data_IF_703912289361
#
_entry.id   IF_703912289361
#
_cell.length_a   1.000
_cell.length_b   1.000
_cell.length_c   1.000
_cell.angle_alpha   90.00
_cell.angle_beta   90.00
_cell.angle_gamma   90.00
#
_symmetry.space_group_name_H-M   'P 1'
#
loop_
_entity.id
_entity.type
_entity.pdbx_description
1 polymer ?
#
# COMPACT_ATOMS: atom_id res chain seq x y z
N UNK A 1 86.93 -9.05 -33.55
CA UNK A 1 86.55 -8.12 -34.27
C UNK A 1 85.52 -6.91 -34.06
N UNK A 2 84.89 -6.30 -33.46
CA UNK A 2 84.66 -5.05 -33.47
C UNK A 2 83.22 -5.12 -33.54
N UNK A 3 82.04 -4.66 -32.37
CA UNK A 3 82.42 -2.74 -32.33
C UNK A 3 81.20 -2.86 -31.95
N UNK A 4 80.79 -2.39 -30.67
CA UNK A 4 80.53 -0.69 -30.45
C UNK A 4 79.21 -0.61 -30.77
N UNK A 5 77.91 -0.04 -30.64
CA UNK A 5 77.91 1.14 -29.15
C UNK A 5 76.54 1.37 -28.67
N UNK A 6 76.39 1.35 -27.65
CA UNK A 6 75.31 1.99 -26.84
C UNK A 6 74.27 2.98 -27.86
N UNK A 7 72.92 3.10 -26.94
CA UNK A 7 71.87 4.01 -27.58
C UNK A 7 71.40 3.94 -25.86
N UNK A 8 71.48 4.25 -24.77
CA UNK A 8 70.07 4.49 -24.02
C UNK A 8 69.36 5.82 -24.46
N UNK A 9 67.62 5.41 -24.52
CA UNK A 9 66.80 6.24 -24.16
C UNK A 9 65.75 6.29 -23.51
N UNK A 10 65.61 7.17 -22.70
CA UNK A 10 64.79 7.12 -21.42
C UNK A 10 63.39 7.08 -21.77
N UNK A 11 62.56 5.98 -21.22
CA UNK A 11 61.16 5.73 -21.50
C UNK A 11 60.38 6.77 -20.22
N UNK A 12 59.64 7.32 -20.53
CA UNK A 12 58.49 8.47 -19.86
C UNK A 12 57.67 7.11 -19.34
N UNK A 13 57.66 7.21 -17.67
CA UNK A 13 56.69 6.37 -16.80
C UNK A 13 55.43 7.40 -17.07
N UNK A 14 54.59 6.98 -18.11
CA UNK A 14 53.21 7.94 -18.23
C UNK A 14 52.25 7.11 -17.33
N UNK A 15 51.82 7.26 -15.69
CA UNK A 15 50.96 6.67 -15.00
C UNK A 15 49.46 7.17 -15.22
N UNK A 16 48.91 6.24 -16.03
CA UNK A 16 47.54 6.23 -16.37
C UNK A 16 46.70 6.48 -15.15
N UNK A 17 46.22 7.00 -14.60
CA UNK A 17 45.46 7.45 -14.02
C UNK A 17 43.53 7.05 -14.20
N UNK A 18 43.38 5.45 -13.98
CA UNK A 18 42.21 4.93 -14.33
C UNK A 18 41.49 5.95 -12.90
N UNK A 19 40.39 7.03 -13.18
CA UNK A 19 39.37 7.43 -12.49
C UNK A 19 38.35 6.40 -12.23
N UNK A 20 38.42 5.80 -11.44
CA UNK A 20 37.09 4.66 -11.75
C UNK A 20 36.07 5.97 -10.68
N UNK A 21 35.24 6.30 -11.52
CA UNK A 21 33.93 6.65 -11.17
C UNK A 21 33.05 5.37 -10.77
N UNK A 22 33.17 5.55 -9.79
CA UNK A 22 32.18 5.03 -8.73
C UNK A 22 30.68 5.41 -9.16
N UNK A 23 29.89 5.75 -10.18
CA UNK A 23 28.51 5.84 -9.79
C UNK A 23 27.94 5.08 -8.68
N UNK A 24 28.16 5.56 -7.33
CA UNK A 24 26.96 5.38 -6.15
C UNK A 24 25.83 5.69 -6.79
N UNK A 25 24.64 4.46 -7.91
CA UNK A 25 23.69 4.60 -8.24
C UNK A 25 23.02 4.42 -6.41
N UNK A 26 22.52 5.10 -5.81
CA UNK A 26 22.32 5.49 -4.75
C UNK A 26 21.12 4.62 -4.39
N UNK A 27 20.76 3.16 -4.53
CA UNK A 27 19.76 2.01 -4.53
C UNK A 27 18.46 2.83 -3.59
N UNK A 28 17.50 3.44 -4.39
CA UNK A 28 16.64 3.93 -3.69
C UNK A 28 15.22 2.65 -2.44
N UNK A 29 15.69 2.94 -0.92
CA UNK A 29 14.96 2.00 -0.68
C UNK A 29 13.26 2.32 -0.70
N UNK A 30 13.01 0.96 -0.13
CA UNK A 30 11.12 0.50 -0.28
C UNK A 30 10.81 1.63 0.67
N UNK A 31 11.98 2.14 1.91
CA UNK A 31 10.83 3.19 2.85
C UNK A 31 11.59 4.74 2.45
N UNK A 32 12.03 5.02 1.84
CA UNK A 32 12.30 6.10 0.91
C UNK A 32 11.01 6.31 -0.03
N UNK A 33 10.67 5.11 -0.86
CA UNK A 33 9.77 5.52 -1.54
C UNK A 33 8.29 5.74 -1.46
N UNK A 34 8.19 4.69 -0.04
CA UNK A 34 6.53 5.07 0.63
C UNK A 34 6.59 6.64 1.15
N UNK A 35 7.91 6.90 1.76
CA UNK A 35 7.87 8.54 2.58
C UNK A 35 7.74 9.67 1.52
N UNK A 36 8.18 9.11 -0.01
CA UNK A 36 7.88 9.66 -1.03
C UNK A 36 6.56 10.24 -1.78
N UNK A 37 5.80 8.74 -1.66
CA UNK A 37 4.31 8.79 -1.93
C UNK A 37 3.65 9.70 -0.79
N UNK A 38 3.67 9.57 0.70
CA UNK A 38 3.15 9.58 1.62
C UNK A 38 3.11 11.61 1.40
N UNK A 39 4.74 11.88 1.38
CA UNK A 39 4.59 13.76 0.86
C UNK A 39 3.44 13.75 -0.29
N UNK A 40 3.71 13.36 -0.85
CA UNK A 40 2.48 13.57 -2.36
C UNK A 40 1.41 13.54 -2.27
N UNK A 41 1.12 12.65 -1.36
CA UNK A 41 -0.87 12.70 -0.86
C UNK A 41 -0.87 14.08 -0.13
N UNK A 42 -0.07 15.04 0.65
CA UNK A 42 -0.15 15.89 1.22
C UNK A 42 -1.11 17.01 0.58
N UNK A 43 -0.82 16.56 -0.98
CA UNK A 43 -1.25 17.43 -1.90
C UNK A 43 -2.80 17.21 -2.13
N UNK A 44 -3.26 16.29 -1.87
CA UNK A 44 -4.74 15.89 -1.92
C UNK A 44 -5.47 16.27 -0.91
N UNK A 45 -5.19 16.63 0.27
CA UNK A 45 -5.92 16.78 1.20
C UNK A 45 -6.10 18.46 1.44
N UNK A 46 -7.38 18.45 1.32
CA UNK A 46 -7.81 20.15 1.80
C UNK A 46 -8.03 20.37 2.81
N UNK A 47 -7.72 21.60 2.67
CA UNK A 47 -7.32 22.57 4.24
C UNK A 47 -9.35 22.71 4.77
N UNK A 48 -9.08 22.68 6.25
CA UNK A 48 -10.14 22.59 7.00
C UNK A 48 -11.50 21.47 6.62
N UNK A 49 -10.37 20.15 6.58
CA UNK A 49 -11.66 18.94 6.40
C UNK A 49 -10.76 18.09 7.19
N UNK A 50 -12.00 16.60 7.36
CA UNK A 50 -11.95 15.50 8.11
C UNK A 50 -10.93 14.55 6.79
N UNK A 51 -10.06 13.59 7.31
CA UNK A 51 -9.14 13.03 6.87
C UNK A 51 -9.62 11.78 7.02
N UNK A 52 -9.57 10.69 5.66
CA UNK A 52 -9.62 9.28 5.83
C UNK A 52 -7.86 9.31 5.89
N UNK A 53 -7.72 7.92 6.95
CA UNK A 53 -6.96 7.42 7.06
C UNK A 53 -6.16 6.10 7.13
N UNK A 54 -6.16 5.33 6.14
CA UNK A 54 -5.69 4.10 6.13
C UNK A 54 -4.90 3.46 7.08
N UNK A 55 -4.33 1.97 6.64
CA UNK A 55 -3.95 0.87 7.78
C UNK A 55 -2.84 0.68 6.90
N UNK A 56 -0.89 0.66 7.92
CA UNK A 56 0.05 -0.05 7.28
C UNK A 56 0.91 0.60 7.33
N UNK A 57 1.76 -0.21 6.65
CA UNK A 57 3.71 0.85 6.80
C UNK A 57 3.50 2.11 5.65
N UNK A 58 3.26 1.86 4.91
CA UNK A 58 3.24 3.21 3.74
C UNK A 58 2.33 4.51 4.45
N UNK A 59 1.08 4.25 4.70
CA UNK A 59 -0.28 4.63 5.71
C UNK A 59 0.27 5.46 6.90
N UNK A 60 1.31 4.66 7.49
CA UNK A 60 2.50 5.26 8.96
C UNK A 60 3.18 6.64 8.58
N UNK A 61 3.79 6.59 7.34
CA UNK A 61 4.59 7.54 6.61
C UNK A 61 3.46 8.48 6.58
N UNK A 62 2.14 8.21 6.01
CA UNK A 62 1.48 9.24 5.68
C UNK A 62 0.59 10.42 6.98
N UNK A 63 0.43 8.93 8.16
CA UNK A 63 0.15 9.78 9.21
C UNK A 63 1.19 10.68 9.45
N UNK A 64 2.23 10.37 9.56
CA UNK A 64 3.64 11.34 9.84
C UNK A 64 3.70 12.43 9.30
N UNK A 65 3.55 12.73 7.56
CA UNK A 65 3.07 14.25 6.94
C UNK A 65 2.04 14.66 7.72
N UNK A 66 1.06 14.24 7.74
CA UNK A 66 -0.31 14.75 8.09
C UNK A 66 0.09 15.52 9.63
N UNK A 67 0.89 15.07 10.48
CA UNK A 67 1.18 15.20 11.63
C UNK A 67 1.54 16.53 11.82
N UNK A 68 2.52 17.06 10.37
CA UNK A 68 3.06 18.53 9.93
C UNK A 68 2.23 19.51 9.98
N UNK A 69 1.22 19.06 9.04
CA UNK A 69 0.25 19.75 8.96
C UNK A 69 -1.39 20.09 9.58
N UNK A 70 -1.42 19.53 10.59
CA UNK A 70 -2.25 19.54 11.91
C UNK A 70 -3.23 20.55 11.96
N UNK A 71 -2.43 21.48 11.75
CA UNK A 71 -3.02 22.93 12.12
C UNK A 71 -4.15 22.86 10.69
N UNK A 72 -4.12 22.63 9.92
CA UNK A 72 -4.63 22.85 8.56
C UNK A 72 -6.18 22.01 8.25
N UNK A 73 -5.86 20.90 9.15
CA UNK A 73 -7.13 19.67 9.36
C UNK A 73 -8.42 19.85 10.41
N UNK A 74 -9.57 19.51 9.96
CA UNK A 74 -10.31 19.79 11.64
C UNK A 74 -9.92 18.22 11.86
N UNK A 75 -9.73 17.16 11.98
CA UNK A 75 -9.50 15.72 12.31
C UNK A 75 -9.30 14.81 11.12
N UNK A 76 -9.51 13.58 11.76
CA UNK A 76 -9.14 12.28 10.87
C UNK A 76 -10.18 10.92 11.65
N UNK A 77 -10.29 10.11 10.35
CA UNK A 77 -11.41 8.96 10.37
C UNK A 77 -10.03 8.09 10.11
N UNK A 78 -9.50 7.69 10.77
CA UNK A 78 -8.81 6.55 11.28
C UNK A 78 -9.59 4.82 10.50
N UNK A 79 -8.98 3.78 9.71
CA UNK A 79 -9.62 2.59 9.29
C UNK A 79 -9.18 1.72 10.62
N UNK A 80 -8.47 1.67 11.04
CA UNK A 80 -8.24 1.12 12.44
C UNK A 80 -7.93 1.75 13.86
N UNK A 81 -7.96 0.87 14.90
CA UNK A 81 -7.19 1.05 15.87
C UNK A 81 -6.04 1.69 16.42
N UNK A 82 -5.10 0.92 15.35
CA UNK A 82 -3.27 1.38 15.77
C UNK A 82 -3.45 2.59 15.07
N UNK A 83 -3.78 2.74 13.48
CA UNK A 83 -3.99 4.28 13.11
C UNK A 83 -4.71 5.41 14.44
N UNK A 84 -5.53 5.37 14.46
CA UNK A 84 -6.25 5.74 15.30
C UNK A 84 -5.37 6.56 16.79
N UNK A 85 -4.94 5.56 17.18
CA UNK A 85 -3.75 5.93 18.24
C UNK A 85 -2.80 6.16 17.90
N UNK A 86 -1.84 6.17 16.45
CA UNK A 86 -0.68 6.71 15.98
C UNK A 86 -1.47 8.47 15.58
N UNK A 87 -2.52 8.68 15.24
CA UNK A 87 -3.02 10.29 14.98
C UNK A 87 -2.92 10.86 16.55
N UNK A 88 -3.51 10.11 17.29
CA UNK A 88 -3.56 11.09 18.41
C UNK A 88 -2.69 10.96 19.23
N UNK A 89 -1.77 10.08 18.83
CA UNK A 89 -0.11 10.60 19.69
C UNK A 89 0.71 11.88 18.81
N UNK A 90 0.20 12.00 17.42
CA UNK A 90 0.40 13.65 16.62
C UNK A 90 -0.31 14.75 17.31
N UNK A 91 -1.14 14.01 18.27
CA UNK A 91 -2.48 15.64 18.12
C UNK A 91 -3.37 16.21 16.96
N UNK A 92 -3.64 14.78 16.84
CA UNK A 92 -4.55 14.68 15.31
C UNK A 92 -5.76 14.78 16.05
N UNK A 93 -7.30 15.14 16.25
CA UNK A 93 -8.32 14.82 16.81
C UNK A 93 -8.17 13.44 15.93
N UNK A 94 -9.01 12.59 16.25
CA UNK A 94 -9.82 11.44 15.28
C UNK A 94 -11.24 10.95 16.03
N UNK A 95 -12.07 11.08 15.11
CA UNK A 95 -13.45 11.16 14.99
C UNK A 95 -14.25 10.01 14.42
N UNK A 96 -15.41 9.47 15.02
CA UNK A 96 -15.95 8.14 14.57
C UNK A 96 -16.96 8.74 13.25
N UNK A 97 -16.70 7.75 12.18
CA UNK A 97 -17.26 7.84 10.77
C UNK A 97 -18.94 8.14 11.06
N UNK A 98 -19.23 7.91 11.77
CA UNK A 98 -20.82 8.27 11.71
C UNK A 98 -21.10 9.31 12.61
N UNK A 99 -20.36 10.11 12.91
CA UNK A 99 -20.26 11.63 13.28
C UNK A 99 -19.84 12.58 12.02
N UNK A 100 -19.28 11.85 11.10
CA UNK A 100 -18.72 13.09 10.00
C UNK A 100 -19.70 12.55 8.59
N UNK A 101 -20.18 14.38 8.35
CA UNK A 101 -21.25 14.22 7.31
C UNK A 101 -20.61 14.06 6.10
N UNK A 102 -18.96 14.93 6.38
CA UNK A 102 -18.27 14.57 4.36
C UNK A 102 -16.90 14.02 4.68
N UNK A 103 -16.49 13.19 3.68
CA UNK A 103 -15.36 12.95 4.03
C UNK A 103 -14.44 13.04 2.41
N UNK A 104 -14.09 14.30 2.28
CA UNK A 104 -13.55 14.32 1.03
C UNK A 104 -12.44 13.49 0.74
N UNK A 105 -11.50 13.07 1.54
CA UNK A 105 -10.62 12.58 0.86
C UNK A 105 -9.99 11.05 1.84
N UNK A 106 -9.62 10.35 1.38
CA UNK A 106 -9.53 8.99 1.93
C UNK A 106 -8.19 8.34 1.59
N UNK A 107 -6.66 8.48 2.18
CA UNK A 107 -5.28 8.04 1.77
C UNK A 107 -4.70 6.34 2.52
N UNK A 108 -4.63 5.72 1.70
CA UNK A 108 -4.47 4.30 2.10
C UNK A 108 -3.50 3.67 0.88
N UNK A 109 -2.80 2.77 1.46
CA UNK A 109 -1.89 1.57 0.79
C UNK A 109 -2.62 0.82 0.13
N UNK A 110 -1.93 -0.23 -0.95
CA UNK A 110 -2.37 -1.46 -1.28
C UNK A 110 -1.25 -2.60 -0.96
N UNK A 111 -2.00 -3.52 -0.46
CA UNK A 111 -0.80 -5.09 -1.09
C UNK A 111 -0.91 -5.52 -2.03
N UNK A 112 -1.56 -4.83 -3.10
CA UNK A 112 -0.94 -4.90 -4.45
C UNK A 112 -2.73 -4.07 -5.29
N UNK A 113 -1.53 -3.46 -6.88
CA UNK A 113 -2.81 -2.54 -7.34
C UNK A 113 -2.58 -2.66 -8.89
N UNK A 114 -3.17 -3.21 -9.68
CA UNK A 114 -3.18 -2.95 -11.03
C UNK A 114 -3.14 -1.80 -11.77
N UNK A 115 -2.72 -1.39 -12.74
CA UNK A 115 -3.04 -0.26 -13.97
C UNK A 115 -4.48 0.56 -13.80
N UNK A 116 -5.35 -0.56 -13.20
CA UNK A 116 -6.95 -0.02 -13.98
C UNK A 116 -7.78 0.65 -12.17
N UNK A 117 -6.31 0.48 -11.20
CA UNK A 117 -7.07 0.85 -9.81
C UNK A 117 -7.65 -0.30 -8.77
N UNK A 118 -8.10 -1.16 -9.40
CA UNK A 118 -8.32 -2.33 -8.61
C UNK A 118 -7.05 -3.03 -7.61
N UNK A 119 -7.73 -3.38 -6.57
CA UNK A 119 -6.49 -3.90 -5.58
C UNK A 119 -6.89 -4.73 -4.66
N UNK A 120 -5.63 -4.98 -4.26
CA UNK A 120 -6.12 -6.20 -2.57
C UNK A 120 -5.26 -5.50 -1.44
N UNK A 121 -5.58 -5.82 -0.34
CA UNK A 121 -6.04 -5.14 0.54
C UNK A 121 -6.49 -5.54 1.52
N UNK A 122 -5.68 -5.68 3.25
CA UNK A 122 -5.88 -6.08 4.16
C UNK A 122 -4.86 -6.88 4.47
N UNK A 123 -3.41 -6.76 4.27
CA UNK A 123 -2.52 -7.11 4.92
C UNK A 123 -2.24 -7.56 6.14
N UNK A 124 -2.38 -5.97 6.73
CA UNK A 124 -3.04 -5.30 8.36
C UNK A 124 -3.98 -5.81 9.12
N UNK A 125 -4.76 -6.26 8.23
CA UNK A 125 -5.90 -6.79 8.71
C UNK A 125 -7.46 -5.99 9.27
N UNK A 126 -7.39 -4.84 8.45
CA UNK A 126 -7.97 -3.74 8.71
C UNK A 126 -8.84 -3.73 7.33
N UNK A 127 -9.11 -4.25 6.72
CA UNK A 127 -9.93 -4.85 5.36
C UNK A 127 -11.20 -3.99 5.73
N UNK A 128 -11.75 -4.52 6.58
CA UNK A 128 -13.28 -4.25 6.54
C UNK A 128 -13.97 -2.20 6.61
N UNK A 129 -12.79 -2.22 7.94
CA UNK A 129 -12.93 -0.42 8.50
C UNK A 129 -12.38 0.05 6.95
N UNK A 130 -11.40 -0.19 6.16
CA UNK A 130 -10.56 0.31 5.03
C UNK A 130 -11.81 0.60 4.08
N UNK A 131 -12.40 -0.52 3.57
CA UNK A 131 -13.38 -0.60 2.63
C UNK A 131 -14.58 0.06 3.24
N UNK A 132 -15.40 0.41 4.08
CA UNK A 132 -16.26 1.18 4.70
C UNK A 132 -15.70 2.54 4.47
N UNK A 133 -14.38 3.01 4.91
CA UNK A 133 -13.97 4.52 5.01
C UNK A 133 -13.84 4.77 3.30
N UNK A 134 -13.19 4.17 2.21
CA UNK A 134 -13.08 3.92 0.97
C UNK A 134 -14.62 4.13 0.33
N UNK A 135 -15.41 4.06 0.59
CA UNK A 135 -16.77 4.18 0.23
C UNK A 135 -17.78 5.00 0.69
N UNK A 136 -17.32 5.49 1.78
CA UNK A 136 -17.75 7.09 2.13
C UNK A 136 -16.75 8.19 1.69
N UNK A 137 -15.89 8.16 1.36
CA UNK A 137 -14.48 8.66 0.74
C UNK A 137 -14.65 9.48 -0.68
N UNK A 138 -14.98 10.59 -0.88
CA UNK A 138 -15.60 11.31 -2.31
C UNK A 138 -13.94 11.00 -3.27
N UNK A 139 -12.85 10.74 -2.56
CA UNK A 139 -11.60 10.30 -3.24
C UNK A 139 -11.07 10.07 -2.31
N UNK A 140 -10.46 8.53 -3.10
CA UNK A 140 -9.56 7.36 -2.43
C UNK A 140 -8.46 7.66 -3.37
N UNK A 141 -7.28 8.19 -2.35
CA UNK A 141 -5.94 8.44 -2.63
C UNK A 141 -5.06 7.19 -2.61
N UNK A 142 -4.81 6.50 -3.73
CA UNK A 142 -3.82 5.26 -2.89
C UNK A 142 -2.45 5.82 -3.22
N UNK A 143 -1.84 5.13 -2.27
CA UNK A 143 -0.15 5.22 -2.07
C UNK A 143 0.56 4.21 -1.80
N UNK A 144 1.65 3.85 -2.72
CA UNK A 144 2.27 2.55 -3.28
C UNK A 144 3.72 2.88 -3.61
N UNK A 145 4.53 1.62 -3.21
CA UNK A 145 6.14 1.74 -4.10
C UNK A 145 5.39 0.87 -5.31
N UNK A 146 6.19 1.03 -5.70
CA UNK A 146 6.36 0.45 -7.60
C UNK A 146 5.79 -1.13 -7.17
N UNK A 147 6.98 -2.06 -5.97
CA UNK A 147 6.67 -3.06 -5.86
C UNK A 147 5.39 -3.92 -5.74
N UNK A 148 3.98 -3.04 -5.66
CA UNK A 148 2.81 -3.42 -5.26
C UNK A 148 2.21 -3.37 -6.76
N UNK A 149 2.82 -2.78 -7.61
CA UNK A 149 2.14 -2.72 -8.95
C UNK A 149 2.06 -4.24 -9.72
N UNK A 150 1.36 -4.61 -9.97
CA UNK A 150 0.72 -5.68 -10.76
C UNK A 150 0.03 -5.73 -11.73
N UNK A 151 0.35 -6.87 -12.98
CA UNK A 151 -0.90 -7.16 -13.89
C UNK A 151 -2.03 -7.57 -13.90
N UNK A 152 -2.02 -8.53 -12.90
CA UNK A 152 -3.09 -9.73 -12.29
C UNK A 152 -2.80 -9.72 -10.75
N UNK A 153 -3.83 -9.09 -10.30
CA UNK A 153 -4.59 -9.56 -8.90
C UNK A 153 -4.04 -11.34 -8.32
N UNK A 154 -3.44 -11.32 -7.08
CA UNK A 154 -3.77 -12.53 -6.81
C UNK A 154 -2.46 -13.37 -5.91
N UNK A 155 -1.06 -12.49 -6.29
CA UNK A 155 0.03 -12.81 -6.02
C UNK A 155 0.22 -12.65 -4.33
N UNK A 156 -0.81 -11.83 -4.28
CA UNK A 156 -0.39 -11.42 -2.28
C UNK A 156 -2.20 -12.29 -2.11
N UNK A 157 -1.86 -13.46 -1.03
CA UNK A 157 -3.02 -14.00 -0.66
C UNK A 157 -3.96 -12.94 -0.43
N UNK A 158 -5.48 -12.94 -1.03
CA UNK A 158 -6.41 -12.16 -0.80
C UNK A 158 -7.12 -12.55 0.44
N UNK A 159 -7.07 -11.78 1.71
CA UNK A 159 -7.64 -11.78 2.76
C UNK A 159 -9.42 -11.45 2.94
N UNK A 160 -9.93 -12.75 3.46
CA UNK A 160 -11.26 -12.34 4.11
C UNK A 160 -11.48 -12.03 5.24
N UNK A 161 -12.55 -11.57 5.55
CA UNK A 161 -12.64 -11.51 6.65
C UNK A 161 -13.94 -12.35 7.19
N UNK A 162 -13.69 -13.23 8.84
CA UNK A 162 -15.17 -13.80 8.53
C UNK A 162 -15.68 -13.96 9.98
N UNK A 163 -17.03 -14.37 10.08
CA UNK A 163 -17.19 -14.66 11.49
C UNK A 163 -16.70 -16.02 11.90
N UNK A 164 -15.88 -16.00 12.96
CA UNK A 164 -15.47 -17.28 13.48
C UNK A 164 -16.34 -18.36 13.20
N UNK A 165 -17.54 -18.81 13.66
CA UNK A 165 -18.51 -19.66 13.66
C UNK A 165 -18.60 -20.38 12.03
N UNK A 166 -17.94 -19.07 11.50
CA UNK A 166 -18.10 -19.65 9.97
C UNK A 166 -17.11 -20.21 8.69
N UNK A 167 -15.91 -19.85 9.87
CA UNK A 167 -14.37 -20.32 9.35
C UNK A 167 -14.46 -21.40 8.50
N UNK A 168 -14.97 -22.27 8.78
CA UNK A 168 -14.80 -23.70 7.96
C UNK A 168 -15.66 -23.60 6.94
N UNK A 169 -16.76 -23.45 7.14
CA UNK A 169 -18.20 -23.30 5.81
C UNK A 169 -17.48 -22.23 4.67
N UNK A 170 -17.33 -21.34 5.39
CA UNK A 170 -16.51 -19.82 4.33
C UNK A 170 -15.16 -20.65 3.53
N UNK A 171 -14.39 -21.26 4.45
CA UNK A 171 -13.28 -22.19 3.88
C UNK A 171 -13.42 -22.85 2.54
N UNK A 172 -14.98 -24.37 2.97
CA UNK A 172 -15.14 -24.75 1.50
C UNK A 172 -15.45 -24.16 0.63
N UNK A 173 -16.42 -23.21 1.11
CA UNK A 173 -16.84 -22.05 -0.15
C UNK A 173 -15.27 -21.16 -0.93
N UNK A 174 -14.21 -21.06 -0.52
CA UNK A 174 -13.83 -20.32 -1.38
C UNK A 174 -12.72 -21.84 -1.91
N UNK A 175 -12.16 -22.71 -1.48
CA UNK A 175 -11.84 -23.96 -2.31
C UNK A 175 -12.15 -24.18 -3.40
N UNK A 176 -14.28 -24.19 -3.17
CA UNK A 176 -14.61 -24.10 -4.43
C UNK A 176 -14.30 -23.44 -5.89
N UNK A 177 -13.80 -22.13 -5.57
CA UNK A 177 -14.02 -20.97 -6.39
C UNK A 177 -12.38 -20.89 -6.65
N UNK A 178 -11.87 -22.17 -6.56
CA UNK A 178 -10.54 -22.49 -6.71
C UNK A 178 -9.02 -21.82 -5.61
N UNK A 179 -9.58 -21.29 -4.66
CA UNK A 179 -8.33 -20.68 -3.70
C UNK A 179 -8.16 -21.81 -2.56
N UNK A 180 -7.22 -21.43 -2.33
CA UNK A 180 -6.64 -22.19 -1.07
C UNK A 180 -6.37 -21.69 0.26
N UNK A 181 -7.63 -21.44 0.92
CA UNK A 181 -7.61 -20.39 2.41
C UNK A 181 -6.84 -21.21 3.25
N UNK A 182 -6.26 -20.10 4.05
CA UNK A 182 -5.09 -20.71 5.49
C UNK A 182 -6.07 -19.37 5.90
N UNK A 183 -5.95 -20.31 7.54
CA UNK A 183 -6.34 -19.35 9.10
C UNK A 183 -5.47 -18.52 8.88
N UNK A 184 -5.54 -17.17 9.17
CA UNK A 184 -4.21 -16.01 9.80
C UNK A 184 -4.12 -16.47 10.94
N UNK A 185 -3.23 -17.25 11.56
CA UNK A 185 -2.56 -17.37 12.87
C UNK A 185 -2.27 -15.73 13.98
N UNK A 186 -2.99 -15.75 15.52
CA UNK A 186 -2.86 -15.29 16.15
C UNK A 186 -2.87 -14.14 16.20
N UNK A 187 -4.16 -13.87 14.53
CA UNK A 187 -4.88 -12.32 14.62
C UNK A 187 -6.33 -12.69 14.46
N UNK A 188 -6.98 -11.65 15.58
CA UNK A 188 -8.28 -10.67 15.62
C UNK A 188 -8.52 -9.42 14.81
N UNK A 189 -9.59 -9.07 14.20
CA UNK A 189 -9.58 -7.83 13.65
C UNK A 189 -10.55 -7.47 14.97
N UNK A 190 -10.14 -5.86 14.46
CA UNK A 190 -10.63 -5.02 15.77
C UNK A 190 -12.06 -4.79 15.48
N UNK A 191 -13.01 -5.85 14.69
CA UNK A 191 -14.27 -5.84 14.73
C UNK A 191 -14.41 -7.16 15.37
N UNK A 192 -13.63 -8.37 15.88
CA UNK A 192 -13.62 -9.28 16.85
C UNK A 192 -13.66 -10.70 16.15
N UNK A 193 -13.31 -10.76 15.16
CA UNK A 193 -13.58 -11.51 13.47
C UNK A 193 -11.92 -12.06 13.33
N UNK A 194 -11.83 -13.30 12.12
CA UNK A 194 -10.86 -14.30 11.85
C UNK A 194 -10.64 -13.78 10.56
N UNK A 195 -9.28 -14.04 9.67
CA UNK A 195 -8.87 -13.35 8.72
C UNK A 195 -8.54 -15.21 8.03
N UNK A 196 -9.46 -15.18 6.95
CA UNK A 196 -8.32 -16.69 5.73
C UNK A 196 -7.78 -16.01 4.62
N UNK A 197 -6.74 -15.51 4.79
CA UNK A 197 -5.88 -15.74 3.86
C UNK A 197 -6.04 -16.56 2.46
N UNK A 198 -6.28 -16.50 1.38
CA UNK A 198 -6.25 -17.03 0.16
C UNK A 198 -5.73 -17.49 -0.92
N UNK A 199 -4.93 -18.31 -1.11
CA UNK A 199 -3.65 -18.22 -1.53
C UNK A 199 -4.52 -18.74 -3.40
N UNK A 200 -3.07 -18.42 -4.28
CA UNK A 200 -3.34 -19.21 -5.67
C UNK A 200 -4.23 -18.95 -6.26
N UNK A 201 -4.98 -17.65 -6.11
CA UNK A 201 -6.01 -17.01 -6.87
C UNK A 201 -5.43 -16.40 -7.92
N UNK A 202 -5.55 -16.21 -9.24
CA UNK A 202 -5.72 -15.77 -10.59
C UNK A 202 -7.03 -15.10 -10.50
N UNK A 203 -6.55 -13.55 -10.08
CA UNK A 203 -7.77 -12.61 -10.34
C UNK A 203 -8.09 -12.10 -11.54
N UNK A 204 -8.77 -12.71 -12.17
CA UNK A 204 -8.56 -12.31 -13.77
C UNK A 204 -10.04 -11.18 -14.17
N UNK A 205 -11.10 -11.27 -13.12
CA UNK A 205 -12.53 -10.55 -13.33
C UNK A 205 -12.80 -10.13 -11.57
N UNK A 206 -11.61 -8.94 -10.82
CA UNK A 206 -11.78 -8.57 -9.48
C UNK A 206 -13.66 -8.17 -9.14
N UNK A 207 -13.82 -7.35 -10.35
CA UNK A 207 -15.59 -6.66 -9.54
C UNK A 207 -16.17 -8.22 -9.78
N UNK A 208 -16.11 -9.23 -10.46
CA UNK A 208 -16.86 -10.98 -10.43
C UNK A 208 -16.89 -11.18 -9.07
N UNK A 209 -15.40 -11.60 -8.78
CA UNK A 209 -14.91 -11.98 -7.77
C UNK A 209 -15.32 -11.36 -6.53
N UNK A 210 -14.95 -10.23 -6.35
CA UNK A 210 -15.47 -9.09 -5.02
C UNK A 210 -17.23 -9.36 -4.61
N UNK A 211 -17.97 -9.21 -5.91
CA UNK A 211 -19.23 -9.15 -5.27
C UNK A 211 -19.59 -11.08 -4.99
N UNK A 212 -19.13 -12.25 -5.69
CA UNK A 212 -19.60 -13.53 -5.46
C UNK A 212 -18.77 -13.76 -3.81
N UNK A 213 -17.66 -13.46 -3.41
CA UNK A 213 -17.30 -13.40 -2.21
C UNK A 213 -18.16 -12.86 -1.39
N UNK A 214 -18.71 -11.58 -1.32
CA UNK A 214 -20.00 -11.31 -0.51
C UNK A 214 -21.11 -11.53 -0.54
N UNK A 215 -21.58 -12.95 -1.30
CA UNK A 215 -22.68 -13.23 -0.67
C UNK A 215 -22.72 -14.78 -0.13
N UNK A 216 -21.19 -15.02 0.53
CA UNK A 216 -21.08 -16.13 1.18
C UNK A 216 -21.45 -15.72 2.93
N UNK A 217 -21.96 -16.58 3.09
CA UNK A 217 -23.04 -16.51 4.84
C UNK A 217 -21.33 -16.57 5.46
N UNK A 218 -22.10 -15.75 6.28
CA UNK A 218 -20.27 -15.69 7.15
C UNK A 218 -19.47 -14.72 6.78
N UNK A 219 -19.08 -14.36 5.48
CA UNK A 219 -17.98 -13.11 5.22
C UNK A 219 -18.27 -12.21 5.30
N UNK A 220 -17.82 -11.52 6.35
CA UNK A 220 -18.01 -9.82 6.54
C UNK A 220 -17.53 -9.14 5.50
N UNK A 221 -16.32 -8.92 5.11
CA UNK A 221 -15.67 -8.28 3.89
C UNK A 221 -14.59 -9.26 3.31
N UNK A 222 -13.76 -8.81 2.19
CA UNK A 222 -13.29 -9.54 1.40
C UNK A 222 -12.03 -8.48 0.60
N UNK A 223 -10.82 -9.12 0.83
CA UNK A 223 -9.81 -7.60 0.30
C UNK A 223 -9.80 -7.18 -1.21
N UNK A 224 -10.64 -7.38 -1.59
CA UNK A 224 -11.02 -6.78 -3.06
C UNK A 224 -11.43 -5.58 -3.28
N UNK A 225 -10.49 -4.57 -3.42
CA UNK A 225 -11.44 -3.40 -3.69
C UNK A 225 -11.14 -3.20 -5.41
N UNK A 226 -12.18 -3.16 -5.91
CA UNK A 226 -12.54 -3.45 -7.24
C UNK A 226 -13.84 -2.83 -7.81
N UNK A 227 -14.83 -2.86 -7.10
CA UNK A 227 -16.26 -1.93 -7.12
C UNK A 227 -15.81 -0.71 -6.77
N UNK A 228 -15.34 -0.92 -5.64
CA UNK A 228 -14.66 1.33 -5.21
C UNK A 228 -13.50 0.60 -5.32
N UNK A 229 -12.43 0.77 -5.93
CA UNK A 229 -10.96 1.35 -6.27
C UNK A 229 -10.79 2.47 -5.87
N UNK A 230 -8.91 2.98 -6.01
CA UNK A 230 -8.77 4.30 -5.97
C UNK A 230 -9.20 5.18 -7.16
N UNK A 231 -9.32 6.31 -6.99
CA UNK A 231 -9.62 7.71 -8.20
C UNK A 231 -8.12 7.88 -8.54
N UNK A 232 -6.82 7.35 -7.45
CA UNK A 232 -6.06 8.21 -7.85
C UNK A 232 -4.59 7.36 -7.11
N UNK A 233 -3.60 6.50 -8.03
CA UNK A 233 -2.61 5.91 -7.43
C UNK A 233 -1.33 7.08 -7.53
N UNK A 234 -0.74 7.02 -6.59
CA UNK A 234 0.79 6.99 -5.99
C UNK A 234 1.74 6.64 -6.10
N UNK A 235 2.41 6.10 -7.28
CA UNK A 235 3.25 5.72 -7.12
C UNK A 235 5.04 5.70 -7.49
N UNK A 236 5.18 5.42 -5.87
CA UNK A 236 6.62 5.67 -5.98
C UNK A 236 7.60 4.67 -6.09
N UNK A 237 8.54 5.33 -7.52
CA UNK A 237 9.69 4.82 -8.21
C UNK A 237 11.30 5.29 -8.03
N UNK A 238 12.29 4.47 -8.76
CA UNK A 238 13.21 4.95 -9.09
C UNK A 238 13.34 6.59 -9.59
N UNK A 239 12.56 7.46 -10.63
CA UNK A 239 11.95 7.95 -10.94
C UNK A 239 11.30 8.67 -10.75
N UNK A 240 10.90 8.88 -9.50
CA UNK A 240 10.21 9.72 -8.20
C UNK A 240 8.61 9.03 -8.00
N UNK A 241 7.70 10.01 -8.05
CA UNK A 241 6.47 10.03 -7.85
C UNK A 241 5.82 10.11 -8.75
N UNK A 242 4.85 8.93 -9.37
CA UNK A 242 3.76 8.41 -10.64
C UNK A 242 2.66 9.12 -10.58
N UNK A 243 1.98 9.60 -10.72
CA UNK A 243 0.50 9.86 -11.10
C UNK A 243 -0.44 9.30 -11.79
N UNK A 244 -0.83 7.87 -11.57
CA UNK A 244 -1.95 7.38 -12.25
C UNK A 244 -3.76 7.90 -11.68
N UNK A 245 -4.56 8.01 -12.95
CA UNK A 245 -6.16 8.23 -12.74
C UNK A 245 -6.65 7.32 -12.95
N UNK A 246 -7.93 7.31 -12.93
CA UNK A 246 -9.09 6.54 -13.12
C UNK A 246 -9.81 7.42 -14.40
#
# INVERSE_FOLDING_TARGET
MGGVQKGARLACTGTIYYSLRTDYHSCVTQDELKQAVARAAIEHVPVGTIVGVGTGSTANYFIDELGKIKHKIDGAVASSDASAQRLQKLGIEVLELNDVSDLPVYVDGADEITRHLAMIKGGGGALTREKIVAAVARKFVCIADQSKLVDVLGKFPLPIEVIPMARSYVARELVKLGGQPALRQGCTTDNGNVILDVHNLQILKPLELESTLNQIAGVVANGLFARRGADVLLLGGEKGVQTLTR
#
